data_IF_006243166694
#
_entry.id   IF_006243166694
#
_cell.length_a   1.000
_cell.length_b   1.000
_cell.length_c   1.000
_cell.angle_alpha   90.00
_cell.angle_beta   90.00
_cell.angle_gamma   90.00
#
_symmetry.space_group_name_H-M   'P 1'
#
loop_
_entity.id
_entity.type
_entity.pdbx_description
1 polymer ?
#
# COMPACT_ATOMS: atom_id res chain seq x y z
N UNK A 1 -0.63 11.56 -4.09
CA UNK A 1 0.58 12.24 -3.70
C UNK A 1 1.07 13.01 -2.32
N UNK A 2 0.36 12.40 -1.52
CA UNK A 2 0.87 12.77 -0.26
C UNK A 2 2.03 11.89 0.62
N UNK A 3 1.82 10.68 0.19
CA UNK A 3 2.42 9.76 0.59
C UNK A 3 3.87 9.73 0.15
N UNK A 4 4.47 10.37 -0.87
CA UNK A 4 5.52 10.89 -1.48
C UNK A 4 6.31 12.07 -0.14
N UNK A 5 5.77 13.06 0.24
CA UNK A 5 6.21 13.57 1.40
C UNK A 5 6.48 12.69 2.64
N UNK A 6 5.23 11.10 3.09
CA UNK A 6 5.53 10.41 4.05
C UNK A 6 6.69 10.10 3.78
N UNK A 7 7.00 9.61 2.88
CA UNK A 7 8.40 8.30 3.10
C UNK A 7 9.33 9.43 2.57
N UNK A 8 9.53 10.57 1.78
CA UNK A 8 10.83 11.47 1.61
C UNK A 8 12.42 10.97 1.94
N UNK A 9 12.03 10.16 3.75
CA UNK A 9 13.35 9.85 3.82
C UNK A 9 14.27 8.72 3.33
N UNK A 10 12.99 7.95 2.23
CA UNK A 10 13.65 7.09 1.65
C UNK A 10 14.47 6.41 1.19
N UNK A 11 15.08 7.90 0.32
CA UNK A 11 15.87 7.82 -0.63
C UNK A 11 17.41 8.22 0.22
N UNK A 12 17.07 8.62 1.32
CA UNK A 12 18.37 8.85 1.86
C UNK A 12 19.11 7.48 2.94
N UNK A 13 18.01 6.67 2.94
CA UNK A 13 18.29 5.36 3.35
C UNK A 13 19.06 4.53 2.18
N UNK A 14 18.91 5.09 0.49
CA UNK A 14 19.73 4.11 -0.29
C UNK A 14 18.44 3.18 -1.01
N UNK A 15 17.32 3.63 -0.55
CA UNK A 15 15.87 2.99 -1.02
C UNK A 15 15.65 3.21 -1.96
N UNK A 16 14.90 2.16 -3.31
CA UNK A 16 14.84 3.02 -4.67
C UNK A 16 13.22 2.89 -4.76
N UNK A 17 12.68 4.01 -5.02
CA UNK A 17 11.03 4.53 -4.93
C UNK A 17 10.58 3.95 -6.33
N UNK A 18 9.75 3.65 -6.70
CA UNK A 18 8.73 3.35 -7.45
C UNK A 18 7.09 3.89 -7.03
N UNK A 19 6.43 4.94 -8.27
CA UNK A 19 5.35 5.19 -7.73
C UNK A 19 4.63 5.41 -8.88
N UNK A 20 3.27 5.43 -8.65
CA UNK A 20 2.47 5.87 -10.31
C UNK A 20 2.59 7.19 -10.02
N UNK A 21 2.46 7.64 -11.54
CA UNK A 21 1.92 9.24 -11.66
C UNK A 21 0.21 9.65 -11.68
N UNK A 22 -0.24 8.62 -11.74
CA UNK A 22 -1.85 8.78 -11.57
C UNK A 22 -2.43 8.03 -10.55
N UNK A 23 -3.46 8.53 -10.79
CA UNK A 23 -4.57 8.39 -9.59
C UNK A 23 -5.28 7.11 -9.37
N UNK A 24 -5.25 6.05 -8.93
CA UNK A 24 -5.77 3.99 -8.80
C UNK A 24 -7.45 4.40 -9.11
N UNK A 25 -7.58 5.28 -9.39
CA UNK A 25 -9.40 5.84 -10.04
C UNK A 25 -9.25 5.70 -11.27
N UNK A 26 -7.65 6.02 -11.54
CA UNK A 26 -8.28 5.61 -13.16
C UNK A 26 -7.65 3.89 -13.48
N UNK A 27 -6.96 3.56 -12.55
CA UNK A 27 -6.19 1.94 -12.22
C UNK A 27 -5.56 1.74 -11.79
N UNK A 28 -5.90 1.01 -11.10
CA UNK A 28 -5.17 0.19 -9.29
C UNK A 28 -4.08 -0.93 -10.10
N UNK A 29 -2.89 -0.15 -9.86
CA UNK A 29 -1.98 -1.14 -9.84
C UNK A 29 -1.65 -2.47 -8.97
N UNK A 30 -2.59 -2.50 -7.64
CA UNK A 30 -2.19 -3.36 -6.88
C UNK A 30 -3.49 -3.77 -6.88
N UNK A 31 -4.40 -4.31 -8.06
CA UNK A 31 -4.92 -5.56 -8.12
C UNK A 31 -4.52 -6.54 -9.14
N UNK A 32 -5.20 -7.71 -8.85
CA UNK A 32 -5.35 -8.53 -9.95
C UNK A 32 -5.62 -8.08 -11.51
N UNK A 33 -4.67 -8.34 -12.03
CA UNK A 33 -5.13 -7.40 -13.79
C UNK A 33 -5.82 -8.55 -14.07
N UNK A 34 -6.22 -9.61 -14.02
CA UNK A 34 -7.63 -10.59 -14.43
C UNK A 34 -8.86 -10.60 -13.96
N UNK A 35 -9.12 -9.32 -13.28
CA UNK A 35 -10.21 -8.82 -12.33
C UNK A 35 -10.70 -9.74 -11.35
N UNK A 36 -9.99 -10.49 -10.75
CA UNK A 36 -10.44 -11.67 -9.97
C UNK A 36 -9.96 -10.83 -8.28
N UNK A 37 -10.79 -11.06 -7.99
CA UNK A 37 -11.35 -10.64 -6.18
C UNK A 37 -10.33 -12.02 -5.28
N UNK A 38 -9.82 -10.88 -4.46
CA UNK A 38 -8.57 -11.27 -3.38
C UNK A 38 -9.30 -11.55 -2.14
N UNK A 39 -10.90 -11.11 -2.02
CA UNK A 39 -11.80 -11.60 -1.34
C UNK A 39 -13.63 -11.61 -1.04
N UNK A 40 -13.69 -12.83 -1.83
CA UNK A 40 -14.87 -13.26 -1.93
C UNK A 40 -16.13 -12.85 -1.30
N UNK A 41 -16.99 -12.68 -1.53
CA UNK A 41 -17.95 -11.96 -1.08
C UNK A 41 -18.06 -10.99 0.15
N UNK A 42 -16.77 -10.08 0.10
CA UNK A 42 -16.91 -8.42 0.25
C UNK A 42 -17.01 -7.51 -1.03
N UNK A 43 -16.63 -6.69 -0.70
CA UNK A 43 -16.80 -5.39 -0.86
C UNK A 43 -15.90 -5.06 -1.37
N UNK A 44 -15.36 -4.33 -2.37
CA UNK A 44 -13.49 -4.55 -3.26
C UNK A 44 -14.02 -3.44 -4.31
N UNK A 45 -12.70 -2.45 -4.44
CA UNK A 45 -12.87 -2.09 -5.73
C UNK A 45 -12.53 -2.73 -6.69
N UNK A 46 -12.63 -2.67 -8.25
CA UNK A 46 -12.03 -3.39 -9.45
C UNK A 46 -10.60 -2.52 -8.97
N UNK A 47 -9.67 -3.57 -10.45
CA UNK A 47 -8.64 -2.50 -11.36
C UNK A 47 -8.89 -1.56 -12.04
N UNK A 48 -9.93 -1.04 -12.68
CA UNK A 48 -10.57 0.21 -13.09
C UNK A 48 -11.89 0.54 -12.30
N UNK A 49 -11.62 1.36 -11.19
CA UNK A 49 -12.80 1.32 -10.32
C UNK A 49 -13.74 2.28 -10.82
N UNK A 50 -14.86 1.57 -10.47
CA UNK A 50 -16.55 2.99 -11.47
C UNK A 50 -16.76 3.14 -10.01
N UNK A 51 -16.46 3.24 -8.66
CA UNK A 51 -17.06 3.81 -7.65
C UNK A 51 -16.12 3.97 -6.22
N UNK A 52 -16.25 4.93 -5.69
CA UNK A 52 -15.80 5.06 -4.17
C UNK A 52 -15.87 3.89 -3.04
N UNK A 53 -14.85 4.30 -2.52
CA UNK A 53 -14.95 3.15 -1.29
C UNK A 53 -16.48 3.42 -0.54
N UNK A 54 -17.36 4.47 -0.75
CA UNK A 54 -18.20 4.81 0.02
C UNK A 54 -19.51 3.85 -0.98
N UNK A 55 -19.15 3.92 -2.21
CA UNK A 55 -20.30 3.40 -3.00
C UNK A 55 -20.64 4.57 -4.09
N UNK A 56 -20.14 5.41 -4.15
CA UNK A 56 -20.36 7.10 -5.14
C UNK A 56 -20.05 6.21 -6.65
N UNK A 57 -20.30 6.51 -7.08
CA UNK A 57 -20.28 6.57 -8.76
C UNK A 57 -18.90 7.59 -9.24
N UNK A 58 -18.10 7.51 -9.87
CA UNK A 58 -16.88 7.99 -10.41
C UNK A 58 -17.16 8.68 -11.86
N UNK A 59 -18.37 7.47 -12.60
CA UNK A 59 -18.88 7.87 -13.90
C UNK A 59 -19.85 8.19 -14.29
N UNK A 60 -20.22 9.13 -15.20
CA UNK A 60 -21.82 9.27 -15.18
C UNK A 60 -22.18 7.96 -15.61
N UNK A 61 -23.80 7.36 -15.65
CA UNK A 61 -24.15 6.56 -16.15
C UNK A 61 -23.79 6.00 -17.31
N UNK A 62 -23.32 4.68 -18.13
CA UNK A 62 -22.91 4.19 -19.04
C UNK A 62 -21.67 5.03 -19.95
N UNK A 63 -20.88 5.82 -18.83
CA UNK A 63 -19.66 6.32 -19.44
C UNK A 63 -18.73 5.46 -18.83
N UNK A 64 -18.62 4.67 -18.03
CA UNK A 64 -17.98 3.54 -16.92
C UNK A 64 -16.94 3.01 -18.30
N UNK A 65 -15.67 2.84 -17.56
CA UNK A 65 -14.67 1.95 -18.79
C UNK A 65 -15.06 0.23 -19.06
N UNK A 66 -15.25 0.25 -20.60
CA UNK A 66 -15.41 -0.87 -21.23
C UNK A 66 -13.98 -1.50 -20.91
N UNK A 67 -14.08 -2.98 -21.47
CA UNK A 67 -13.09 -3.89 -21.68
C UNK A 67 -11.86 -3.27 -22.53
N UNK A 68 -12.12 -2.58 -23.60
CA UNK A 68 -10.82 -2.52 -24.23
C UNK A 68 -10.37 -0.84 -23.74
N UNK A 69 -11.27 -0.21 -22.86
CA UNK A 69 -10.49 0.98 -21.71
C UNK A 69 -9.61 0.39 -20.98
N UNK A 70 -10.30 -0.38 -20.62
CA UNK A 70 -9.61 -1.08 -19.80
C UNK A 70 -8.03 -2.11 -19.97
N UNK A 71 -8.34 -2.50 -20.77
CA UNK A 71 -7.19 -2.87 -21.55
C UNK A 71 -6.16 -2.09 -21.94
N UNK A 72 -6.69 -0.47 -22.34
CA UNK A 72 -5.52 0.36 -22.83
C UNK A 72 -4.85 1.01 -21.93
N UNK A 73 -5.79 1.10 -20.44
CA UNK A 73 -5.22 1.45 -19.25
C UNK A 73 -3.99 -0.14 -18.51
N UNK A 74 -4.17 -1.10 -18.77
CA UNK A 74 -3.26 -2.05 -18.17
C UNK A 74 -1.98 -1.73 -19.12
N UNK A 75 -1.99 -2.12 -20.38
CA UNK A 75 -1.03 -1.31 -20.98
C UNK A 75 -0.01 -0.15 -21.00
N UNK A 76 -0.74 0.84 -21.02
CA UNK A 76 -0.61 2.13 -20.72
C UNK A 76 0.28 2.44 -19.37
N UNK A 77 -0.47 2.03 -18.16
CA UNK A 77 -0.16 1.90 -16.74
C UNK A 77 0.26 0.81 -15.62
N UNK A 78 -0.33 0.01 -15.97
CA UNK A 78 -0.34 -1.33 -14.97
C UNK A 78 1.08 -2.03 -15.44
N UNK A 79 1.12 -2.65 -16.83
CA UNK A 79 2.31 -3.14 -17.31
C UNK A 79 3.67 -2.42 -17.54
N UNK A 80 3.88 -1.10 -17.61
CA UNK A 80 5.11 -0.35 -17.47
C UNK A 80 5.28 -0.38 -15.89
N UNK A 81 4.26 -0.13 -15.01
CA UNK A 81 4.43 0.42 -13.32
C UNK A 81 5.17 -1.64 -12.91
N UNK A 82 4.64 -2.53 -13.73
CA UNK A 82 5.54 -3.36 -12.59
C UNK A 82 6.33 -4.03 -13.64
N UNK A 83 6.51 -3.78 -14.73
CA UNK A 83 8.17 -4.06 -15.28
C UNK A 83 9.05 -2.81 -14.82
N UNK A 84 8.90 -1.85 -13.93
CA UNK A 84 9.65 -0.99 -13.76
C UNK A 84 9.95 -1.74 -11.97
N UNK A 85 9.04 -2.37 -11.27
CA UNK A 85 9.17 -2.38 -10.57
C UNK A 85 10.03 -4.21 -10.59
N UNK A 86 9.77 -4.73 -11.50
CA UNK A 86 10.36 -6.27 -11.61
C UNK A 86 11.66 -5.72 -11.89
N UNK A 87 12.38 -4.85 -12.82
CA UNK A 87 13.70 -4.27 -13.05
C UNK A 87 14.44 -3.70 -11.55
N UNK A 88 13.75 -3.21 -10.90
CA UNK A 88 14.16 -2.89 -9.40
C UNK A 88 14.71 -4.11 -8.44
N UNK A 89 13.98 -5.17 -8.65
CA UNK A 89 13.85 -6.03 -7.74
C UNK A 89 15.03 -7.10 -8.69
N UNK A 90 15.45 -7.26 -9.97
CA UNK A 90 16.20 -8.03 -10.94
C UNK A 90 17.44 -7.31 -10.04
N UNK A 91 17.74 -5.90 -10.65
CA UNK A 91 18.89 -5.24 -10.27
C UNK A 91 19.30 -5.41 -8.74
N UNK A 92 18.35 -5.31 -7.83
CA UNK A 92 18.66 -5.20 -6.19
C UNK A 92 19.14 -6.84 -5.82
N UNK A 93 18.32 -7.60 -6.56
CA UNK A 93 18.64 -9.50 -6.06
C UNK A 93 19.82 -9.74 -6.94
N UNK A 94 20.39 -8.57 -7.88
CA UNK A 94 21.61 -9.17 -8.37
C UNK A 94 22.82 -8.57 -7.26
N UNK A 95 22.68 -8.00 -6.86
CA UNK A 95 23.69 -7.39 -5.91
C UNK A 95 23.45 -7.61 -4.88
N UNK A 96 22.47 -7.87 -3.95
CA UNK A 96 22.19 -8.65 -2.34
C UNK A 96 21.31 -10.10 -2.46
N UNK A 97 21.72 -10.93 -1.53
CA UNK A 97 21.19 -12.23 -1.53
C UNK A 97 19.38 -11.89 -0.79
N UNK A 98 19.11 -11.17 -0.49
CA UNK A 98 17.73 -10.51 0.30
C UNK A 98 17.44 -9.24 -0.46
N UNK A 99 16.21 -9.35 -0.44
CA UNK A 99 15.76 -7.48 -0.55
C UNK A 99 14.26 -7.52 0.21
N UNK A 100 13.67 -6.36 0.36
CA UNK A 100 12.47 -6.00 0.93
C UNK A 100 11.93 -4.98 -0.27
N UNK A 101 10.20 -5.56 -0.40
CA UNK A 101 9.58 -4.65 -1.01
C UNK A 101 8.79 -4.35 0.09
N UNK A 102 8.87 -2.78 0.15
CA UNK A 102 7.69 -2.25 1.08
C UNK A 102 6.64 -1.50 0.14
N UNK A 103 5.66 -2.29 0.39
CA UNK A 103 4.32 -1.54 -0.50
C UNK A 103 3.53 -0.89 0.49
N UNK A 104 3.29 0.54 0.15
CA UNK A 104 3.06 1.70 0.98
C UNK A 104 1.90 2.48 0.49
N UNK A 105 0.70 2.06 1.43
CA UNK A 105 -0.35 2.29 1.45
C UNK A 105 -1.14 3.37 2.24
N UNK A 106 -2.32 4.39 2.02
CA UNK A 106 -2.81 4.65 3.11
C UNK A 106 -4.14 4.70 2.75
N UNK A 107 -4.95 4.39 4.06
CA UNK A 107 -6.93 4.75 3.24
C UNK A 107 -7.57 5.62 4.66
N UNK A 108 -8.85 6.33 4.23
CA UNK A 108 -9.44 6.94 5.13
C UNK A 108 -9.65 5.81 6.59
N UNK A 109 -9.77 6.48 7.81
CA UNK A 109 -9.90 5.63 9.08
C UNK A 109 -11.23 5.01 9.18
N UNK A 110 -12.42 5.13 8.82
CA UNK A 110 -13.65 4.78 8.93
C UNK A 110 -14.43 4.65 7.05
N UNK A 111 -14.62 3.36 6.49
CA UNK A 111 -15.02 3.19 6.36
C UNK A 111 -16.51 1.81 6.06
N UNK A 112 -17.59 2.31 6.10
CA UNK A 112 -18.85 1.76 6.88
C UNK A 112 -19.30 0.24 5.84
N UNK A 113 -19.27 0.69 4.28
CA UNK A 113 -19.23 -0.34 3.30
C UNK A 113 -17.93 -1.48 3.21
N UNK A 114 -16.94 -0.75 3.29
CA UNK A 114 -15.87 -1.67 3.76
C UNK A 114 -15.34 -2.53 4.26
N UNK A 115 -15.46 -1.89 6.32
CA UNK A 115 -14.89 -2.10 7.40
C UNK A 115 -16.01 -1.89 8.68
N UNK A 116 -16.27 -2.91 9.24
CA UNK A 116 -16.66 -2.29 10.58
C UNK A 116 -16.02 -1.65 11.37
N UNK A 117 -16.55 -0.13 11.96
CA UNK A 117 -16.41 0.54 13.03
C UNK A 117 -14.95 1.24 12.26
N UNK A 118 -13.32 1.50 13.61
CA UNK A 118 -12.47 2.46 13.18
C UNK A 118 -11.10 1.45 13.06
N UNK A 119 -10.58 1.58 11.32
CA UNK A 119 -9.36 0.73 11.35
C UNK A 119 -7.93 1.02 12.01
N UNK A 120 -7.23 -0.18 12.55
CA UNK A 120 -6.21 0.80 13.14
C UNK A 120 -4.99 1.18 12.54
N UNK A 121 -4.43 2.08 13.04
CA UNK A 121 -3.76 3.19 12.63
C UNK A 121 -2.42 2.37 11.79
N UNK A 122 -1.87 1.19 11.94
CA UNK A 122 -0.95 0.45 11.63
C UNK A 122 -1.68 -1.18 10.83
N UNK A 123 -1.76 -1.21 9.50
CA UNK A 123 -2.08 -2.47 8.52
C UNK A 123 -1.24 -3.15 8.23
N UNK A 124 -0.42 -4.19 9.00
CA UNK A 124 1.22 -4.97 8.16
C UNK A 124 0.35 -6.12 7.43
N UNK A 125 1.02 -6.46 6.19
CA UNK A 125 0.32 -7.06 5.72
C UNK A 125 1.48 -8.15 4.70
N UNK A 126 1.25 -9.68 4.88
CA UNK A 126 2.36 -10.43 4.52
C UNK A 126 2.29 -11.58 3.79
N UNK A 127 0.69 -11.36 3.50
CA UNK A 127 0.09 -12.35 2.76
C UNK A 127 0.15 -13.88 3.50
N UNK A 128 -0.40 -13.69 4.70
CA UNK A 128 -0.84 -14.76 5.75
C UNK A 128 0.95 -15.03 6.45
N UNK A 129 1.72 -14.75 5.83
CA UNK A 129 3.12 -14.94 6.21
C UNK A 129 4.08 -15.71 5.29
N UNK A 130 2.96 -15.81 4.09
CA UNK A 130 3.69 -15.98 2.36
C UNK A 130 4.65 -15.30 2.16
N UNK A 131 4.50 -13.96 1.70
CA UNK A 131 5.17 -13.15 1.57
C UNK A 131 6.38 -12.61 1.77
N UNK A 132 6.91 -13.00 3.08
CA UNK A 132 7.75 -12.55 3.96
C UNK A 132 8.70 -13.69 4.99
N UNK A 133 10.09 -13.14 5.72
CA UNK A 133 10.40 -14.27 6.62
C UNK A 133 9.30 -13.65 7.73
N UNK A 134 9.28 -14.47 8.09
CA UNK A 134 8.47 -14.48 9.34
C UNK A 134 9.28 -14.08 10.92
N UNK A 135 10.60 -13.55 10.51
CA UNK A 135 11.64 -12.77 11.52
C UNK A 135 11.13 -11.43 11.04
N UNK A 136 11.20 -11.63 9.97
CA UNK A 136 10.92 -10.19 9.41
C UNK A 136 9.32 -9.72 9.82
N UNK A 137 8.67 -10.17 9.51
CA UNK A 137 7.30 -9.96 9.93
C UNK A 137 6.89 -9.34 11.33
N UNK A 138 8.27 -10.51 12.34
CA UNK A 138 8.30 -10.29 13.93
C UNK A 138 8.74 -8.90 13.97
N UNK A 139 9.63 -8.90 13.56
CA UNK A 139 10.25 -7.60 13.96
C UNK A 139 9.79 -6.24 13.74
N UNK A 140 8.94 -6.34 12.53
CA UNK A 140 8.02 -4.96 12.39
C UNK A 140 7.06 -4.72 12.76
N UNK A 141 6.43 -6.21 13.52
CA UNK A 141 4.96 -6.12 14.42
C UNK A 141 5.72 -5.67 15.86
N UNK A 142 7.06 -6.05 16.58
CA UNK A 142 7.46 -5.52 17.72
C UNK A 142 7.32 -3.80 17.12
N UNK A 143 8.37 -3.17 16.45
CA UNK A 143 8.20 -2.09 16.29
C UNK A 143 6.65 -1.21 16.15
N UNK A 144 5.71 -1.74 15.96
CA UNK A 144 4.23 -1.13 15.75
C UNK A 144 3.89 -1.65 16.94
N UNK A 145 4.21 -2.33 17.83
CA UNK A 145 3.85 -3.30 19.29
C UNK A 145 4.57 -1.77 20.30
N UNK A 146 5.54 -1.01 19.99
CA UNK A 146 6.24 0.17 20.41
C UNK A 146 5.83 1.34 20.60
N UNK A 147 4.82 1.60 19.45
CA UNK A 147 4.46 2.55 19.08
C UNK A 147 2.98 3.19 20.12
N UNK A 148 2.84 2.22 20.51
CA UNK A 148 1.53 2.46 22.04
C UNK A 148 0.32 2.74 20.49
N UNK A 149 0.17 2.90 19.35
CA UNK A 149 -0.67 2.81 18.18
C UNK A 149 -1.63 1.50 18.29
N UNK A 150 -2.44 1.60 17.13
CA UNK A 150 -3.28 1.11 17.35
C UNK A 150 -3.32 0.01 16.19
N UNK A 151 -2.21 -1.43 15.66
CA UNK A 151 -2.30 -1.94 14.94
C UNK A 151 -2.78 -3.65 14.80
N UNK A 152 -2.35 -4.07 13.86
CA UNK A 152 -2.52 -5.36 13.02
C UNK A 152 -2.39 -5.99 12.32
N UNK A 153 -1.68 -7.13 12.06
CA UNK A 153 -0.64 -7.94 11.58
C UNK A 153 -1.56 -9.09 10.42
N UNK A 154 -1.60 -9.09 8.85
CA UNK A 154 -2.77 -9.97 8.29
C UNK A 154 -4.28 -10.02 9.07
N UNK A 155 -4.59 -8.74 8.94
CA UNK A 155 -6.06 -8.54 9.28
C UNK A 155 -6.67 -8.59 7.77
N UNK A 156 -7.71 -7.76 7.78
CA UNK A 156 -7.83 -7.45 6.58
C UNK A 156 -7.03 -7.06 5.43
N UNK A 157 -5.97 -6.39 5.26
CA UNK A 157 -4.93 -5.84 4.68
C UNK A 157 -4.07 -6.70 4.58
N UNK A 158 -4.31 -7.52 4.28
CA UNK A 158 -3.07 -9.28 4.21
C UNK A 158 -2.37 -8.92 2.98
N UNK A 159 -2.23 -8.12 2.09
CA UNK A 159 -1.26 -7.77 0.85
C UNK A 159 -1.90 -8.24 0.11
N UNK A 160 -2.01 -7.19 -1.31
CA UNK A 160 -2.47 -6.84 -2.57
C UNK A 160 -1.53 -7.70 -3.11
N UNK A 161 -2.13 -7.21 -4.83
CA UNK A 161 -1.72 -8.09 -5.81
C UNK A 161 0.18 -8.00 -6.02
N UNK A 162 0.67 -6.61 -5.16
CA UNK A 162 2.40 -6.35 -5.70
C UNK A 162 2.65 -7.45 -4.63
N UNK A 163 2.56 -7.45 -3.52
CA UNK A 163 2.81 -8.19 -2.07
C UNK A 163 2.62 -9.48 -2.64
N UNK A 164 1.67 -10.28 -3.39
CA UNK A 164 1.33 -11.68 -3.50
C UNK A 164 2.45 -11.89 -4.98
N UNK A 165 2.32 -11.18 -5.61
CA UNK A 165 3.25 -11.68 -6.90
C UNK A 165 4.39 -11.42 -7.01
N UNK A 166 5.09 -10.46 -6.17
CA UNK A 166 7.04 -10.40 -6.28
C UNK A 166 7.01 -10.89 -4.89
N UNK A 167 6.03 -10.87 -3.95
CA UNK A 167 6.95 -11.67 -2.55
C UNK A 167 7.15 -12.99 -2.54
N UNK A 168 8.18 -13.56 -2.81
CA UNK A 168 9.23 -14.78 -3.32
C UNK A 168 9.95 -15.16 -2.18
N UNK A 169 9.56 -15.21 -0.74
CA UNK A 169 11.00 -15.30 0.09
C UNK A 169 11.76 -16.27 0.02
N UNK A 170 11.57 -17.47 -1.04
CA UNK A 170 12.33 -18.77 -1.31
C UNK A 170 13.47 -18.82 -2.35
N UNK A 171 12.91 -17.03 -3.25
CA UNK A 171 13.81 -16.81 -4.22
C UNK A 171 14.50 -15.60 -3.58
N UNK A 172 14.28 -14.84 -1.87
CA UNK A 172 15.07 -13.44 -1.42
C UNK A 172 14.30 -12.25 -1.92
N UNK A 173 13.01 -12.32 -2.49
CA UNK A 173 12.27 -11.52 -2.10
C UNK A 173 11.03 -11.26 -1.64
N UNK A 174 11.33 -10.29 -0.37
CA UNK A 174 10.17 -10.30 0.68
C UNK A 174 9.61 -9.09 0.63
N UNK A 175 8.36 -9.46 0.81
CA UNK A 175 7.49 -8.38 0.49
C UNK A 175 6.62 -8.20 1.63
N UNK A 176 6.33 -6.73 2.29
CA UNK A 176 5.44 -6.32 2.97
C UNK A 176 4.63 -5.02 2.81
N UNK A 177 3.25 -5.44 2.79
CA UNK A 177 2.43 -4.21 3.03
C UNK A 177 2.50 -3.26 3.93
N UNK A 178 2.57 -1.79 4.22
CA UNK A 178 1.61 -1.54 4.99
C UNK A 178 0.59 -0.55 4.51
N UNK A 179 -0.39 -0.49 5.28
CA UNK A 179 -1.29 0.27 5.00
C UNK A 179 -1.52 1.12 6.30
N UNK A 180 -1.89 2.49 6.43
CA UNK A 180 -1.92 3.00 7.39
C UNK A 180 -3.05 3.96 6.96
N UNK A 181 -4.18 4.20 8.09
CA UNK A 181 -5.05 5.24 8.50
C UNK A 181 -4.65 6.02 8.25
N UNK A 182 -5.53 7.08 7.94
CA UNK A 182 -5.30 8.68 7.28
C UNK A 182 -5.13 9.24 8.63
N UNK A 183 -5.73 8.67 9.65
CA UNK A 183 -5.67 9.55 10.93
C UNK A 183 -4.24 9.57 11.81
N UNK A 184 -3.24 8.85 11.25
CA UNK A 184 -2.05 8.46 12.12
C UNK A 184 -1.28 9.55 11.78
N UNK A 185 -1.33 10.04 10.23
CA UNK A 185 -0.21 10.87 9.59
C UNK A 185 -1.02 12.30 9.30
N UNK A 186 -2.40 12.38 8.69
CA UNK A 186 -3.11 13.10 8.17
C UNK A 186 -4.20 13.88 9.60
N UNK A 187 -4.21 15.14 9.71
CA UNK A 187 -5.84 15.47 10.33
C UNK A 187 -7.24 15.30 9.46
N UNK A 188 -7.02 14.18 9.64
CA UNK A 188 -8.75 13.59 9.01
C UNK A 188 -9.57 13.94 9.74
N UNK A 189 -10.76 14.76 8.69
CA UNK A 189 -11.74 15.11 8.83
C UNK A 189 -12.93 13.88 9.88
N UNK A 190 -13.53 14.03 10.52
CA UNK A 190 -14.66 13.24 11.28
C UNK A 190 -15.58 12.94 10.08
N UNK A 191 -15.90 11.66 9.22
CA UNK A 191 -16.76 11.18 8.47
C UNK A 191 -15.76 10.89 6.62
N UNK A 192 -16.68 11.25 5.69
CA UNK A 192 -16.73 10.70 4.51
C UNK A 192 -15.29 12.02 4.03
N UNK A 193 -15.08 13.24 4.59
CA UNK A 193 -14.53 14.39 3.67
C UNK A 193 -15.50 14.73 2.77
N UNK A 194 -15.39 16.52 2.33
CA UNK A 194 -16.10 17.40 1.76
C UNK A 194 -14.90 18.23 0.83
N UNK A 195 -15.34 18.73 -0.30
CA UNK A 195 -14.52 19.42 -1.04
C UNK A 195 -13.51 20.96 -0.34
N UNK A 196 -14.59 20.76 0.82
CA UNK A 196 -14.06 22.16 1.71
C UNK A 196 -13.01 21.71 2.35
N UNK A 197 -12.97 20.52 2.83
CA UNK A 197 -12.11 20.00 3.94
C UNK A 197 -11.32 18.70 3.49
N UNK A 198 -11.32 18.57 2.32
CA UNK A 198 -10.54 17.27 1.57
C UNK A 198 -10.21 17.40 0.15
N UNK A 199 -8.86 16.89 0.07
CA UNK A 199 -7.90 16.46 0.93
C UNK A 199 -7.41 17.63 1.91
N UNK A 200 -6.55 17.32 3.43
CA UNK A 200 -6.36 17.71 4.28
C UNK A 200 -4.70 18.11 3.93
N UNK A 201 -4.57 19.63 3.65
CA UNK A 201 -2.98 19.89 3.79
C UNK A 201 -2.07 19.10 4.53
N UNK A 202 -0.80 18.65 4.32
CA UNK A 202 0.06 17.92 5.52
C UNK A 202 0.57 18.65 6.28
N UNK A 203 0.72 17.98 7.43
CA UNK A 203 0.99 18.97 8.79
C UNK A 203 2.52 18.15 8.97
N UNK A 204 3.71 18.59 8.93
CA UNK A 204 4.95 17.64 8.73
C UNK A 204 5.13 17.34 10.18
N UNK A 205 4.56 18.23 11.48
CA UNK A 205 4.72 17.93 12.93
C UNK A 205 3.87 16.93 13.29
N UNK A 206 2.61 17.24 12.38
CA UNK A 206 1.28 15.79 13.08
C UNK A 206 2.05 14.59 12.34
N UNK A 207 2.74 14.70 11.07
CA UNK A 207 3.07 12.86 10.37
C UNK A 207 4.36 12.67 11.33
N UNK A 208 5.18 13.62 12.11
CA UNK A 208 6.31 13.11 12.53
C UNK A 208 6.62 11.79 13.16
N UNK A 209 5.19 11.73 14.08
CA UNK A 209 5.75 10.18 14.74
C UNK A 209 5.44 9.30 14.26
N UNK A 210 4.79 9.48 13.05
CA UNK A 210 4.44 8.16 12.56
C UNK A 210 5.64 7.56 11.37
N UNK A 211 6.38 9.08 10.78
CA UNK A 211 7.88 8.80 9.75
C UNK A 211 8.93 8.27 10.75
N UNK A 212 8.64 8.26 12.09
CA UNK A 212 9.73 7.96 12.86
C UNK A 212 9.72 6.77 12.95
N UNK A 213 8.32 5.93 13.02
CA UNK A 213 7.80 4.33 13.44
C UNK A 213 8.27 3.82 11.75
N UNK A 214 7.92 4.76 10.73
CA UNK A 214 8.31 4.41 9.50
C UNK A 214 10.29 4.20 8.84
N UNK A 215 10.30 5.18 9.42
CA UNK A 215 12.09 4.88 8.80
C UNK A 215 12.53 3.96 10.29
N UNK A 216 12.10 3.41 11.30
CA UNK A 216 12.68 2.88 11.58
C UNK A 216 12.38 1.03 11.29
N UNK A 217 11.20 1.26 10.74
CA UNK A 217 11.10 0.17 10.20
C UNK A 217 12.04 -0.35 8.76
N UNK A 218 12.09 0.77 7.93
CA UNK A 218 12.97 0.58 6.85
C UNK A 218 14.56 -0.13 6.93
N UNK A 219 14.59 1.43 7.87
CA UNK A 219 16.21 1.05 8.90
C UNK A 219 16.41 -0.93 9.03
N UNK A 220 15.73 -1.09 10.15
CA UNK A 220 15.33 -2.41 10.58
C UNK A 220 15.18 -3.61 9.20
N UNK A 221 14.34 -3.56 8.21
CA UNK A 221 14.34 -4.01 6.99
C UNK A 221 16.04 -4.73 6.49
N UNK A 222 16.28 -3.34 6.45
CA UNK A 222 17.41 -2.98 6.00
C UNK A 222 19.09 -3.74 6.39
N UNK A 223 18.68 -3.85 8.23
CA UNK A 223 19.41 -4.82 8.59
C UNK A 223 19.08 -5.94 8.80
N UNK A 224 18.26 -6.34 8.71
CA UNK A 224 17.84 -8.05 8.30
C UNK A 224 18.04 -8.40 7.06
N UNK A 225 18.08 -7.72 6.03
CA UNK A 225 18.69 -7.79 4.33
C UNK A 225 20.30 -8.33 4.72
N UNK A 226 20.97 -7.91 5.49
CA UNK A 226 22.09 -8.12 6.05
C UNK A 226 23.16 -8.66 6.95
N UNK A 227 21.70 -9.10 7.53
CA UNK A 227 22.27 -10.35 8.73
C UNK A 227 21.92 -11.33 8.01
#
# INVERSE_FOLDING_TARGET
MMDSWLYDFAGSLGATVVHTAISRTVIDVNRDPSGASLYPGQATTGLCPTETFDGDPLYRAGEEPDASEIDERREKYFVPYHAALQAEIDRLRALHQKVVLYDCHSIRSVLPRLFEGTLPVFNLGTNDGKSADPALQATVGQILAETGETFIVNGRFKGGWITRHFGQPQDGVHALQMELSNRGYMREPEGKGAPDNWPVPYDAAFAAPIRVTLKKILENAIVWVHG
#
